data_IF_580335699677
#
_entry.id   IF_580335699677
#
_cell.length_a   1.000
_cell.length_b   1.000
_cell.length_c   1.000
_cell.angle_alpha   90.00
_cell.angle_beta   90.00
_cell.angle_gamma   90.00
#
_symmetry.space_group_name_H-M   'P 1'
#
loop_
_entity.id
_entity.type
_entity.pdbx_description
1 polymer ?
#
# COMPACT_ATOMS: atom_id res chain seq x y z
N UNK A 1 -8.36 -2.42 13.33
CA UNK A 1 -8.09 -1.19 13.12
C UNK A 1 -6.10 -1.79 13.60
N UNK A 2 -5.38 -1.32 12.37
CA UNK A 2 -3.42 -2.21 12.75
C UNK A 2 -3.26 -1.35 12.16
N UNK A 3 -2.33 -0.51 13.41
CA UNK A 3 -0.98 0.66 12.86
C UNK A 3 -0.10 0.02 12.10
N UNK A 4 0.52 0.72 11.54
CA UNK A 4 1.98 0.20 10.67
C UNK A 4 2.75 -0.74 11.80
N UNK A 5 3.06 0.09 12.68
CA UNK A 5 3.76 -0.92 14.31
C UNK A 5 3.44 -2.44 14.74
N UNK A 6 1.93 -2.22 14.15
CA UNK A 6 1.65 -3.64 14.62
C UNK A 6 1.76 -4.56 13.76
N UNK A 7 1.25 -4.29 12.59
CA UNK A 7 2.12 -5.20 11.31
C UNK A 7 3.17 -5.30 11.53
N UNK A 8 4.40 -4.23 11.17
CA UNK A 8 5.51 -4.43 11.01
C UNK A 8 6.49 -5.38 12.14
N UNK A 9 5.67 -5.35 13.58
CA UNK A 9 6.35 -6.10 14.64
C UNK A 9 5.78 -7.70 14.60
N UNK A 10 4.38 -8.11 13.75
CA UNK A 10 3.76 -9.10 13.41
C UNK A 10 4.49 -10.18 12.10
N UNK A 11 5.04 -8.99 11.53
CA UNK A 11 5.95 -9.62 9.95
C UNK A 11 7.15 -8.30 9.47
N UNK A 12 7.46 -8.39 10.11
CA UNK A 12 9.25 -7.71 10.39
C UNK A 12 9.77 -7.55 8.58
N UNK A 13 9.91 -8.65 8.11
CA UNK A 13 10.46 -8.64 6.59
C UNK A 13 9.90 -8.55 5.74
N UNK A 14 8.19 -8.71 5.83
CA UNK A 14 7.82 -8.46 4.47
C UNK A 14 7.60 -7.13 4.65
N UNK A 15 6.88 -6.42 5.96
CA UNK A 15 6.82 -5.17 6.23
C UNK A 15 7.99 -4.30 5.59
N UNK A 16 9.35 -4.72 5.66
CA UNK A 16 10.48 -4.04 5.33
C UNK A 16 10.80 -4.18 3.55
N UNK A 17 9.78 -5.12 2.89
CA UNK A 17 10.21 -5.02 1.30
C UNK A 17 9.08 -4.26 0.91
N UNK A 18 8.06 -4.34 1.87
CA UNK A 18 6.71 -3.61 1.18
C UNK A 18 7.23 -1.92 1.14
N UNK A 19 7.77 -2.08 2.52
CA UNK A 19 8.51 0.02 2.71
C UNK A 19 9.35 -0.09 1.82
N UNK A 20 10.11 -0.61 1.09
CA UNK A 20 10.99 -0.49 0.38
C UNK A 20 10.80 -0.30 -1.32
N UNK A 21 9.68 -0.86 -1.46
CA UNK A 21 8.43 -0.57 -2.51
C UNK A 21 7.79 0.85 -2.65
N UNK A 22 7.03 1.25 -1.67
CA UNK A 22 7.11 2.49 -1.45
C UNK A 22 7.74 4.00 -1.13
N UNK A 23 9.19 3.39 -0.80
CA UNK A 23 9.93 4.54 -0.30
C UNK A 23 10.91 4.84 -1.75
N UNK A 24 10.66 3.84 -2.50
CA UNK A 24 12.20 3.65 -3.81
C UNK A 24 11.38 5.01 -4.45
N UNK A 25 9.99 5.53 -4.89
CA UNK A 25 9.65 6.50 -5.36
C UNK A 25 8.69 7.15 -4.48
N UNK A 26 8.57 9.11 -4.90
CA UNK A 26 8.01 9.76 -4.19
C UNK A 26 6.43 9.51 -4.24
N UNK A 27 5.69 9.27 -5.58
CA UNK A 27 4.68 9.33 -5.48
C UNK A 27 4.47 7.97 -6.13
N UNK A 28 3.10 7.69 -5.30
CA UNK A 28 2.10 6.56 -5.35
C UNK A 28 0.51 7.04 -5.72
N UNK A 29 -0.03 5.88 -6.17
CA UNK A 29 -1.52 6.21 -6.50
C UNK A 29 -2.06 5.73 -5.73
N UNK A 30 -3.74 6.69 -5.08
CA UNK A 30 -4.50 6.02 -4.08
C UNK A 30 -5.73 5.85 -4.59
N UNK A 31 -6.33 5.37 -4.64
CA UNK A 31 -8.06 4.74 -4.34
C UNK A 31 -8.77 5.60 -3.80
N UNK A 32 -10.05 6.18 -3.38
CA UNK A 32 -10.81 6.44 -2.67
C UNK A 32 -12.47 6.24 -3.31
N UNK A 33 -13.83 6.61 -2.34
CA UNK A 33 -14.63 5.94 -2.72
C UNK A 33 -15.63 7.36 -3.16
N UNK A 34 -15.78 7.75 -4.42
CA UNK A 34 -17.20 8.89 -4.39
C UNK A 34 -18.02 9.06 -3.48
N UNK A 35 -18.50 10.36 -3.49
CA UNK A 35 -19.92 10.24 -2.75
C UNK A 35 -21.04 9.68 -3.50
N UNK A 36 -20.88 9.45 -4.93
CA UNK A 36 -21.91 8.26 -5.87
C UNK A 36 -21.54 7.01 -5.93
N UNK A 37 -20.57 6.16 -5.01
CA UNK A 37 -19.57 5.39 -4.80
C UNK A 37 -18.62 5.11 -6.26
N UNK A 38 -18.62 5.91 -6.89
CA UNK A 38 -17.48 5.33 -8.10
C UNK A 38 -15.92 5.17 -7.59
N UNK A 39 -15.08 4.85 -7.78
CA UNK A 39 -13.70 4.78 -7.26
C UNK A 39 -13.08 6.22 -7.65
N UNK A 40 -12.30 6.62 -7.06
CA UNK A 40 -11.16 7.67 -7.43
C UNK A 40 -10.06 7.49 -7.53
N UNK A 41 -9.24 8.31 -8.37
CA UNK A 41 -7.67 7.92 -8.37
C UNK A 41 -7.36 9.41 -8.13
N UNK A 42 -5.89 9.31 -7.44
CA UNK A 42 -5.10 10.38 -6.85
C UNK A 42 -3.75 9.92 -7.11
N UNK A 43 -2.76 10.58 -7.81
CA UNK A 43 -1.42 10.92 -6.99
C UNK A 43 -1.18 11.28 -5.66
N UNK A 44 -0.44 10.77 -4.83
CA UNK A 44 -0.03 11.14 -3.62
C UNK A 44 2.00 10.67 -2.89
N UNK A 45 1.85 11.59 -1.96
CA UNK A 45 2.86 10.88 -1.13
C UNK A 45 2.48 10.79 0.15
N UNK A 46 2.99 10.08 0.82
CA UNK A 46 2.99 9.15 1.89
C UNK A 46 4.09 8.81 2.40
N UNK A 47 3.98 8.85 4.40
CA UNK A 47 5.27 8.59 4.84
C UNK A 47 5.37 7.34 5.64
N UNK A 48 5.91 6.51 6.09
CA UNK A 48 6.00 5.46 7.13
C UNK A 48 7.27 6.18 8.19
N UNK A 49 6.53 6.62 9.44
CA UNK A 49 7.14 7.60 10.64
C UNK A 49 6.75 7.46 12.28
N UNK A 50 7.17 6.97 12.71
CA UNK A 50 6.71 6.85 14.20
C UNK A 50 5.76 5.83 14.22
N UNK A 51 5.86 4.45 13.23
CA UNK A 51 5.77 3.39 13.44
C UNK A 51 4.01 3.26 12.65
N UNK A 52 3.93 4.68 11.88
CA UNK A 52 2.53 4.99 11.44
C UNK A 52 2.47 4.76 10.28
N UNK A 53 1.39 4.83 9.18
CA UNK A 53 1.49 5.03 7.41
C UNK A 53 0.63 6.18 7.77
N UNK A 54 1.13 7.66 7.35
CA UNK A 54 0.45 8.79 7.29
C UNK A 54 0.98 9.44 5.46
N UNK A 55 -0.35 10.18 5.61
CA UNK A 55 0.26 11.06 4.35
C UNK A 55 -0.90 12.22 5.18
N UNK A 56 -0.41 13.52 3.50
CA UNK A 56 -1.03 14.85 3.85
C UNK A 56 -2.39 14.82 2.68
N UNK A 57 -3.09 15.70 3.17
CA UNK A 57 -3.98 16.36 1.78
C UNK A 57 -4.40 17.71 2.11
N UNK A 58 -4.32 18.53 0.62
CA UNK A 58 -4.60 19.86 0.65
C UNK A 58 -5.64 20.19 0.97
N UNK A 59 -5.71 21.49 1.78
CA UNK A 59 -6.93 22.03 2.04
C UNK A 59 -7.57 21.88 0.85
N UNK A 60 -9.40 21.52 0.63
CA UNK A 60 -10.71 21.18 -0.08
C UNK A 60 -10.08 20.17 -1.65
N UNK A 61 -8.50 19.55 -1.54
CA UNK A 61 -8.82 18.15 -1.82
C UNK A 61 -9.90 17.44 -2.20
N UNK A 62 -10.25 16.97 -3.28
CA UNK A 62 -11.16 16.02 -3.69
C UNK A 62 -11.25 14.97 -2.85
N UNK A 63 -10.09 14.17 -2.92
CA UNK A 63 -9.74 12.82 -2.37
C UNK A 63 -9.63 13.21 -0.72
N UNK A 64 -9.62 14.41 -0.20
CA UNK A 64 -9.55 14.13 1.60
C UNK A 64 -11.56 14.56 1.46
N UNK A 65 -11.63 15.12 0.96
CA UNK A 65 -13.65 15.02 1.36
C UNK A 65 -14.31 14.10 1.18
N UNK A 66 -13.75 12.68 0.00
CA UNK A 66 -13.75 11.09 0.01
C UNK A 66 -13.77 11.25 1.06
N UNK A 67 -11.99 10.79 1.92
CA UNK A 67 -12.03 10.34 2.87
C UNK A 67 -13.05 10.37 4.04
N UNK A 68 -12.98 12.08 4.26
CA UNK A 68 -14.20 12.24 5.40
C UNK A 68 -15.41 11.77 5.25
N UNK A 69 -15.79 11.46 4.45
CA UNK A 69 -17.81 10.86 4.13
C UNK A 69 -17.35 9.22 3.87
N UNK A 70 -15.94 8.66 3.35
CA UNK A 70 -15.90 6.94 3.71
C UNK A 70 -14.18 6.80 3.89
N UNK A 71 -13.98 6.68 4.55
CA UNK A 71 -12.71 6.33 5.31
C UNK A 71 -11.69 5.40 4.14
N UNK A 72 -12.57 4.85 3.65
CA UNK A 72 -11.89 3.29 2.63
C UNK A 72 -10.69 3.70 1.83
N UNK A 73 -9.48 3.22 1.87
CA UNK A 73 -8.85 3.36 0.84
C UNK A 73 -7.73 2.09 0.05
N UNK A 74 -6.99 2.50 -1.05
CA UNK A 74 -6.32 1.42 -0.84
C UNK A 74 -4.64 2.47 -1.88
N UNK A 75 -3.66 1.84 -1.25
CA UNK A 75 -2.61 2.89 -1.64
C UNK A 75 -1.92 1.22 -3.25
N UNK A 76 -1.00 2.16 -3.97
CA UNK A 76 -0.21 0.93 -4.37
C UNK A 76 1.04 1.98 -4.70
N UNK A 77 2.18 1.26 -4.56
CA UNK A 77 3.51 1.15 -5.30
C UNK A 77 3.46 2.56 -6.03
N UNK A 78 4.63 2.47 -6.58
CA UNK A 78 5.23 2.96 -8.00
C UNK A 78 5.55 1.62 -8.49
N UNK A 79 5.14 1.68 -9.72
CA UNK A 79 5.10 0.15 -10.60
C UNK A 79 6.05 0.73 -11.34
N UNK A 80 7.59 -0.28 -11.38
CA UNK A 80 8.50 -0.41 -12.08
C UNK A 80 8.34 -1.50 -12.97
N UNK A 81 9.02 -1.00 -14.22
CA UNK A 81 8.53 -2.18 -15.27
C UNK A 81 10.36 -3.24 -15.14
N UNK A 82 10.25 -4.34 -15.49
CA UNK A 82 11.47 -5.29 -15.51
C UNK A 82 12.35 -4.94 -16.11
N UNK A 83 14.12 -4.85 -16.35
CA UNK A 83 14.69 -5.04 -17.48
C UNK A 83 14.40 -6.46 -18.06
N UNK A 84 14.55 -6.29 -19.59
CA UNK A 84 14.74 -7.61 -20.06
C UNK A 84 15.84 -8.58 -20.03
N UNK A 85 15.21 -9.50 -19.55
CA UNK A 85 16.70 -10.43 -19.64
C UNK A 85 16.90 -10.34 -18.00
N UNK A 86 16.21 -9.78 -17.53
CA UNK A 86 16.60 -9.54 -15.73
C UNK A 86 15.64 -9.43 -15.08
N UNK A 87 14.25 -10.03 -15.49
CA UNK A 87 12.95 -10.16 -15.04
C UNK A 87 13.44 -10.81 -13.10
N UNK A 88 13.82 -11.55 -13.52
CA UNK A 88 14.12 -11.82 -11.87
C UNK A 88 14.46 -10.72 -10.64
N UNK A 89 14.84 -10.02 -11.59
CA UNK A 89 15.37 -8.74 -10.39
C UNK A 89 14.02 -7.27 -10.35
N UNK A 90 13.17 -7.99 -11.01
CA UNK A 90 12.17 -7.25 -10.58
C UNK A 90 11.59 -7.11 -9.03
N UNK A 91 11.47 -5.84 -8.52
CA UNK A 91 11.34 -6.01 -6.95
C UNK A 91 9.79 -6.25 -7.13
N UNK A 92 8.75 -5.99 -7.75
CA UNK A 92 7.19 -6.01 -8.06
C UNK A 92 6.93 -4.60 -7.69
N UNK A 93 5.52 -5.09 -7.00
CA UNK A 93 4.93 -4.16 -6.20
C UNK A 93 4.12 -4.33 -5.35
N UNK A 94 3.43 -2.70 -4.28
CA UNK A 94 2.88 -3.56 -3.47
C UNK A 94 1.36 -2.96 -3.20
N UNK A 95 0.43 -3.05 -2.25
CA UNK A 95 -0.45 -2.27 -2.36
C UNK A 95 -0.71 -2.25 -0.56
N UNK A 96 -1.36 -1.22 -0.31
CA UNK A 96 -2.23 -1.19 1.13
C UNK A 96 -3.24 -0.81 0.98
N UNK A 97 -4.40 -1.68 1.38
CA UNK A 97 -5.80 -1.20 1.76
C UNK A 97 -5.99 -1.02 2.90
N UNK A 98 -6.61 0.07 3.73
CA UNK A 98 -7.46 0.14 4.96
C UNK A 98 -8.16 1.21 5.20
N UNK A 99 -8.53 1.90 5.97
CA UNK A 99 -9.26 3.25 6.64
C UNK A 99 -8.17 4.38 6.65
N UNK A 100 -8.46 5.68 6.19
CA UNK A 100 -8.01 6.84 6.79
C UNK A 100 -8.91 7.03 8.30
N UNK A 101 -7.31 7.75 8.60
CA UNK A 101 -7.76 8.20 10.18
C UNK A 101 -7.85 9.40 10.54
N UNK A 102 -8.26 10.52 10.98
CA UNK A 102 -7.72 11.78 10.65
C UNK A 102 -6.91 12.17 11.81
N UNK A 103 -5.52 12.50 11.52
CA UNK A 103 -4.39 12.56 12.78
C UNK A 103 -4.56 14.33 12.56
N UNK A 104 -5.01 15.03 12.91
CA UNK A 104 -4.08 16.64 12.95
C UNK A 104 -4.82 17.23 11.63
N UNK A 105 -3.68 17.68 10.66
CA UNK A 105 -3.42 18.10 9.73
C UNK A 105 -3.20 17.42 8.48
N UNK A 106 -3.07 15.81 9.09
CA UNK A 106 -3.23 14.67 7.88
C UNK A 106 -4.00 13.66 8.48
N UNK A 107 -3.66 12.05 7.38
CA UNK A 107 -4.43 11.20 7.62
C UNK A 107 -2.88 10.18 8.39
N UNK A 108 -3.76 9.33 9.16
CA UNK A 108 -3.30 8.30 9.61
C UNK A 108 -4.07 6.68 8.90
N UNK A 109 -3.27 5.63 8.68
CA UNK A 109 -3.95 4.57 8.34
C UNK A 109 -3.70 3.65 8.72
N UNK A 110 -5.26 3.33 9.13
CA UNK A 110 -5.55 1.94 9.61
C UNK A 110 -5.42 0.74 8.89
N UNK A 111 -4.09 -0.26 8.13
CA UNK A 111 -4.25 -1.25 7.62
C UNK A 111 -5.09 -2.22 8.03
N UNK A 112 -5.57 -2.46 6.73
CA UNK A 112 -6.12 -4.06 7.12
C UNK A 112 -6.27 -4.80 6.12
N UNK A 113 -5.20 -4.25 4.66
CA UNK A 113 -4.08 -5.68 3.93
C UNK A 113 -3.04 -4.95 3.87
N UNK A 114 -2.49 -6.07 3.39
CA UNK A 114 -0.87 -5.41 2.52
C UNK A 114 -0.74 -6.55 1.45
N UNK A 115 -0.36 -6.15 0.69
CA UNK A 115 -0.43 -7.14 -0.49
C UNK A 115 1.21 -6.54 -1.04
N UNK A 116 2.22 -7.45 -1.92
CA UNK A 116 3.04 -7.57 -2.30
C UNK A 116 3.71 -8.51 -3.27
N UNK A 117 3.70 -8.34 -4.73
CA UNK A 117 3.16 -8.85 -5.86
C UNK A 117 4.38 -8.85 -6.32
N UNK A 118 5.35 -10.18 -7.03
CA UNK A 118 6.89 -9.94 -7.60
C UNK A 118 6.95 -11.48 -8.30
N UNK A 119 8.04 -11.82 -8.92
CA UNK A 119 8.21 -12.76 -9.73
C UNK A 119 9.20 -13.91 -8.46
N UNK A 120 8.87 -15.36 -8.45
CA UNK A 120 9.51 -16.07 -7.91
C UNK A 120 11.39 -16.07 -8.84
N UNK A 121 12.24 -16.45 -7.80
CA UNK A 121 13.82 -16.75 -8.44
C UNK A 121 14.06 -16.88 -10.38
N UNK A 122 12.93 -17.67 -10.96
CA UNK A 122 13.91 -18.14 -11.58
C UNK A 122 12.60 -17.37 -12.88
N UNK A 123 11.90 -16.37 -12.43
CA UNK A 123 11.03 -15.42 -13.33
C UNK A 123 9.84 -16.41 -13.95
N UNK A 124 9.27 -16.86 -13.91
CA UNK A 124 8.78 -18.24 -14.59
C UNK A 124 7.21 -18.24 -13.76
N UNK A 125 7.30 -17.68 -12.25
CA UNK A 125 5.79 -17.51 -11.55
C UNK A 125 5.58 -16.53 -11.11
N UNK A 126 4.34 -16.12 -11.02
CA UNK A 126 3.88 -14.48 -10.10
C UNK A 126 3.78 -15.05 -8.45
N UNK A 127 4.23 -14.82 -7.17
CA UNK A 127 4.42 -14.63 -6.44
C UNK A 127 3.33 -14.04 -5.91
N UNK A 128 2.43 -13.78 -4.80
CA UNK A 128 1.63 -12.75 -4.10
C UNK A 128 1.30 -13.33 -2.54
N UNK A 129 2.23 -12.31 -2.44
CA UNK A 129 2.21 -12.58 -0.88
C UNK A 129 1.24 -11.48 -0.32
N UNK A 130 0.38 -11.78 0.53
CA UNK A 130 -0.54 -10.96 1.71
C UNK A 130 -0.63 -11.16 2.76
N UNK A 131 -0.69 -9.60 3.82
CA UNK A 131 -1.39 -9.87 4.74
C UNK A 131 -2.53 -9.47 5.35
N UNK A 132 -3.63 -9.93 5.96
CA UNK A 132 -4.21 -9.55 7.12
C UNK A 132 -4.43 -9.65 8.65
N UNK A 133 -4.64 -8.68 9.50
CA UNK A 133 -4.65 -9.13 10.61
C UNK A 133 -5.21 -10.33 11.62
N UNK A 134 -6.27 -10.91 10.57
CA UNK A 134 -7.10 -12.08 11.07
C UNK A 134 -6.58 -13.47 10.68
N UNK A 135 -5.31 -13.17 9.70
CA UNK A 135 -4.76 -14.32 8.60
C UNK A 135 -3.10 -14.94 8.46
N UNK A 136 -2.82 -13.56 9.06
CA UNK A 136 -1.32 -13.34 8.70
C UNK A 136 -0.84 -13.04 7.55
N UNK A 137 0.30 -13.77 7.30
CA UNK A 137 0.75 -13.37 6.22
C UNK A 137 0.48 -14.71 5.71
N UNK A 138 0.05 -14.87 4.33
CA UNK A 138 -0.15 -15.94 3.38
C UNK A 138 0.30 -15.44 1.95
N UNK A 139 0.62 -16.73 0.87
CA UNK A 139 1.60 -16.50 -0.50
C UNK A 139 1.27 -17.52 -1.13
N UNK A 140 0.89 -17.47 -2.42
CA UNK A 140 0.70 -18.09 -3.77
C UNK A 140 1.51 -17.87 -4.76
N UNK A 141 2.02 -18.90 -5.58
CA UNK A 141 2.49 -19.12 -6.67
C UNK A 141 1.98 -19.49 -7.54
N UNK A 142 1.55 -19.06 -8.68
CA UNK A 142 0.43 -18.72 -10.33
C UNK A 142 1.55 -18.66 -11.73
N UNK A 143 0.87 -19.04 -12.69
CA UNK A 143 1.44 -18.70 -13.84
C UNK A 143 0.65 -17.45 -14.31
#
# INVERSE_FOLDING_TARGET
>A
MTAWREFEAAEPEFARRVQELFDAHRHKTMATVRADGSPRISGIEMKFADGELTFGSMPNARKGADLKRDPRLALHSATVDPVDGEEAKWPGEAKISGRAVEAGDRFRVDVAEVVHTHLNPAATLLVVEWWTPEAGLRKVERE
#
